data_IF_722958520979
#
_entry.id   IF_722958520979
#
_cell.length_a   1.000
_cell.length_b   1.000
_cell.length_c   1.000
_cell.angle_alpha   90.00
_cell.angle_beta   90.00
_cell.angle_gamma   90.00
#
_symmetry.space_group_name_H-M   'P 1'
#
loop_
_entity.id
_entity.type
_entity.pdbx_description
1 polymer ?
#
# COMPACT_ATOMS: atom_id res chain seq x y z
N UNK A 1 -1.24 -9.63 -28.99
CA UNK A 1 -1.99 -10.24 -28.37
C UNK A 1 -2.03 -11.35 -27.50
N UNK A 2 -1.49 -10.99 -26.05
CA UNK A 2 -0.70 -11.78 -24.81
C UNK A 2 -1.91 -12.97 -24.67
N UNK A 3 -1.03 -14.25 -24.47
CA UNK A 3 -1.66 -15.45 -24.01
C UNK A 3 -2.03 -15.65 -23.05
N UNK A 4 -3.29 -14.97 -22.89
CA UNK A 4 -3.59 -15.59 -21.69
C UNK A 4 -4.40 -17.08 -21.28
N UNK A 5 -3.77 -17.62 -20.45
CA UNK A 5 -4.05 -19.10 -20.37
C UNK A 5 -5.57 -19.09 -19.52
N UNK A 6 -6.47 -19.61 -20.32
CA UNK A 6 -7.75 -19.79 -19.92
C UNK A 6 -7.93 -20.75 -19.46
N UNK A 7 -7.65 -21.09 -17.75
CA UNK A 7 -8.41 -22.26 -16.91
C UNK A 7 -9.91 -22.51 -17.00
N UNK A 8 -10.15 -24.13 -17.13
CA UNK A 8 -12.34 -24.41 -16.91
C UNK A 8 -11.81 -24.21 -15.40
N UNK A 9 -12.44 -23.24 -14.64
CA UNK A 9 -13.04 -23.12 -13.16
C UNK A 9 -14.44 -22.96 -13.01
N UNK A 10 -14.63 -23.40 -11.54
CA UNK A 10 -15.71 -23.45 -11.14
C UNK A 10 -15.63 -22.91 -9.53
N UNK A 11 -16.90 -22.27 -9.19
CA UNK A 11 -17.27 -22.18 -7.49
C UNK A 11 -17.99 -23.30 -7.06
N UNK A 12 -17.14 -24.24 -6.44
CA UNK A 12 -17.90 -25.15 -5.67
C UNK A 12 -18.58 -24.76 -4.02
N UNK A 13 -17.86 -23.64 -3.65
CA UNK A 13 -18.31 -23.19 -2.74
C UNK A 13 -18.04 -21.41 -2.30
N UNK A 14 -19.43 -20.61 -1.95
CA UNK A 14 -18.85 -19.51 -2.13
C UNK A 14 -17.60 -19.22 -0.72
N UNK A 15 -17.85 -20.00 -0.09
CA UNK A 15 -17.77 -19.24 1.59
C UNK A 15 -17.73 -18.26 2.14
N UNK A 16 -17.35 -17.61 3.48
CA UNK A 16 -17.82 -17.06 4.43
C UNK A 16 -17.12 -15.61 4.43
N UNK A 17 -17.63 -14.55 4.61
CA UNK A 17 -16.83 -12.99 4.91
C UNK A 17 -16.85 -12.99 6.29
N UNK A 18 -15.61 -13.27 6.84
CA UNK A 18 -15.30 -13.22 8.16
C UNK A 18 -14.79 -11.74 8.73
N UNK A 19 -15.42 -10.98 9.45
CA UNK A 19 -15.38 -9.55 9.99
C UNK A 19 -13.80 -9.31 10.12
N UNK A 20 -13.53 -10.37 11.13
CA UNK A 20 -12.21 -9.80 11.63
C UNK A 20 -10.83 -9.98 10.47
N UNK A 21 -11.03 -10.85 9.62
CA UNK A 21 -9.99 -11.11 8.29
C UNK A 21 -10.97 -10.04 7.66
N UNK A 22 -11.40 -10.02 6.57
CA UNK A 22 -11.90 -8.91 5.70
C UNK A 22 -11.69 -7.65 5.84
N UNK A 23 -12.04 -7.26 7.25
CA UNK A 23 -12.38 -5.93 7.50
C UNK A 23 -11.46 -5.93 8.92
N UNK A 24 -10.41 -6.77 9.27
CA UNK A 24 -9.67 -6.12 10.46
C UNK A 24 -8.11 -5.82 10.27
N UNK A 25 -6.79 -6.04 10.79
CA UNK A 25 -5.67 -5.47 10.89
C UNK A 25 -4.93 -5.85 9.52
N UNK A 26 -5.24 -7.25 9.09
CA UNK A 26 -4.52 -8.14 8.43
C UNK A 26 -5.76 -8.30 7.07
N UNK A 27 -6.67 -7.15 7.10
CA UNK A 27 -7.19 -7.51 5.76
C UNK A 27 -6.91 -7.38 4.51
N UNK A 28 -5.95 -6.73 4.13
CA UNK A 28 -5.10 -6.16 2.56
C UNK A 28 -4.65 -7.65 1.98
N UNK A 29 -4.52 -9.08 3.26
CA UNK A 29 -4.21 -10.00 2.17
C UNK A 29 -5.20 -10.84 2.03
N UNK A 30 -6.67 -10.34 2.57
CA UNK A 30 -7.44 -11.31 2.20
C UNK A 30 -8.78 -10.74 0.85
N UNK A 31 -8.05 -9.58 0.29
CA UNK A 31 -8.26 -8.97 -1.16
C UNK A 31 -7.59 -9.74 -2.34
N UNK A 32 -7.89 -9.46 -3.71
CA UNK A 32 -7.11 -9.84 -4.45
C UNK A 32 -7.73 -9.18 -5.61
N UNK A 33 -6.93 -8.21 -6.41
CA UNK A 33 -7.41 -7.64 -7.75
C UNK A 33 -7.43 -8.51 -8.84
N UNK A 34 -8.76 -8.18 -8.91
CA UNK A 34 -9.28 -9.09 -10.24
C UNK A 34 -9.01 -8.74 -11.51
N UNK A 35 -9.04 -7.39 -11.91
CA UNK A 35 -8.64 -6.80 -12.88
C UNK A 35 -7.84 -5.35 -12.94
N UNK A 36 -6.54 -5.24 -13.57
CA UNK A 36 -5.54 -4.12 -13.52
C UNK A 36 -6.02 -2.59 -13.56
N UNK A 37 -7.33 -3.31 -15.04
CA UNK A 37 -7.73 -1.69 -15.48
C UNK A 37 -8.75 -1.04 -14.36
N UNK A 38 -9.52 -2.05 -13.71
CA UNK A 38 -10.52 -1.59 -12.82
C UNK A 38 -9.91 -1.28 -11.22
N UNK A 39 -8.79 -1.93 -10.74
CA UNK A 39 -8.25 -2.01 -9.61
C UNK A 39 -9.39 -2.94 -8.74
N UNK A 40 -10.27 -3.46 -9.04
CA UNK A 40 -11.60 -4.21 -8.52
C UNK A 40 -10.92 -5.53 -7.59
N UNK A 41 -11.34 -4.98 -6.44
CA UNK A 41 -11.03 -5.74 -5.43
C UNK A 41 -12.10 -7.05 -4.93
N UNK A 42 -11.31 -8.50 -5.05
CA UNK A 42 -12.58 -9.26 -4.51
C UNK A 42 -11.95 -9.82 -3.41
N UNK A 43 -13.33 -10.25 -2.32
CA UNK A 43 -12.34 -11.40 -1.31
C UNK A 43 -12.18 -12.63 -1.38
N UNK A 44 -11.15 -12.97 -0.97
CA UNK A 44 -10.81 -14.32 -0.72
C UNK A 44 -11.61 -14.90 0.29
N UNK A 45 -12.71 -15.86 0.08
CA UNK A 45 -13.34 -15.80 1.26
C UNK A 45 -13.13 -17.42 2.29
N UNK A 46 -13.11 -16.95 3.43
CA UNK A 46 -12.91 -18.13 4.17
C UNK A 46 -13.80 -19.67 4.05
N UNK A 47 -13.07 -20.32 3.81
CA UNK A 47 -13.47 -21.95 3.45
C UNK A 47 -14.30 -21.60 1.86
N UNK A 48 -13.89 -21.21 1.17
CA UNK A 48 -14.17 -20.53 -0.27
C UNK A 48 -13.81 -21.80 -0.68
N UNK A 49 -14.31 -22.42 -1.91
CA UNK A 49 -14.05 -23.76 -2.86
C UNK A 49 -13.85 -23.19 -4.14
N UNK A 50 -12.68 -23.54 -4.55
CA UNK A 50 -12.87 -23.17 -6.15
C UNK A 50 -12.58 -24.74 -6.86
N UNK A 51 -12.90 -25.41 -8.31
CA UNK A 51 -12.40 -26.63 -8.90
C UNK A 51 -11.84 -25.89 -10.59
N UNK A 52 -10.33 -26.51 -10.58
CA UNK A 52 -10.02 -26.40 -11.80
C UNK A 52 -9.63 -27.42 -12.40
N UNK A 53 -9.97 -27.73 -13.58
CA UNK A 53 -9.72 -28.76 -14.60
C UNK A 53 -8.82 -28.98 -15.40
N UNK A 54 -7.66 -29.92 -14.79
CA UNK A 54 -6.25 -29.79 -15.43
C UNK A 54 -5.73 -31.31 -15.87
N UNK A 55 -5.05 -31.59 -17.29
CA UNK A 55 -5.25 -33.01 -18.23
C UNK A 55 -6.14 -34.10 -17.32
N UNK A 56 -7.48 -33.79 -17.58
CA UNK A 56 -8.36 -34.88 -16.70
C UNK A 56 -8.57 -35.00 -15.41
N UNK A 57 -7.93 -33.89 -14.82
CA UNK A 57 -8.59 -34.77 -12.90
C UNK A 57 -9.25 -33.12 -12.46
N UNK A 58 -9.77 -32.99 -12.08
CA UNK A 58 -10.24 -32.18 -10.96
C UNK A 58 -9.56 -31.64 -9.52
N UNK A 59 -8.91 -30.54 -9.65
CA UNK A 59 -8.33 -30.04 -8.40
C UNK A 59 -8.74 -28.96 -7.89
N UNK A 60 -9.51 -29.47 -6.78
CA UNK A 60 -9.92 -28.78 -5.66
C UNK A 60 -8.77 -28.21 -4.54
N UNK A 61 -9.16 -26.53 -4.98
CA UNK A 61 -8.52 -25.72 -3.90
C UNK A 61 -9.54 -25.10 -2.41
N UNK A 62 -9.01 -25.10 -1.66
CA UNK A 62 -9.97 -24.83 -0.17
C UNK A 62 -9.27 -24.04 0.25
N UNK A 63 -9.76 -22.89 0.68
CA UNK A 63 -8.98 -21.25 1.58
C UNK A 63 -9.59 -21.79 2.63
N UNK A 64 -8.46 -21.52 3.65
CA UNK A 64 -8.33 -21.59 5.59
C UNK A 64 -7.66 -20.34 6.08
N UNK A 65 -8.73 -19.90 7.50
CA UNK A 65 -7.16 -19.29 7.78
C UNK A 65 -5.94 -19.81 8.29
N UNK A 66 -5.04 -19.21 7.92
CA UNK A 66 -3.47 -19.35 8.73
C UNK A 66 -2.81 -20.34 7.43
N UNK A 67 -1.40 -19.90 7.02
CA UNK A 67 -0.41 -20.63 6.20
C UNK A 67 0.82 -20.96 7.47
N UNK A 68 1.59 -21.58 6.55
CA UNK A 68 2.89 -22.44 7.62
C UNK A 68 3.76 -20.93 7.87
N UNK A 69 3.81 -19.77 7.43
CA UNK A 69 4.12 -19.15 7.66
C UNK A 69 3.42 -17.73 8.06
N UNK A 70 2.24 -17.63 8.05
CA UNK A 70 1.70 -16.42 8.88
C UNK A 70 0.53 -17.29 9.21
N UNK A 71 -0.10 -16.69 10.24
CA UNK A 71 -1.48 -17.50 11.02
C UNK A 71 -2.71 -16.72 10.35
N UNK A 72 -2.83 -15.09 10.31
CA UNK A 72 -3.62 -14.46 10.12
C UNK A 72 -3.90 -14.30 8.57
N UNK A 73 -3.05 -14.89 7.89
CA UNK A 73 -2.91 -14.83 6.52
C UNK A 73 -3.87 -16.16 5.94
N UNK A 74 -4.93 -16.11 4.27
CA UNK A 74 -4.97 -16.96 3.67
C UNK A 74 -4.33 -17.80 3.58
N UNK A 75 -4.38 -19.81 3.87
CA UNK A 75 -3.92 -20.40 3.93
C UNK A 75 -4.59 -21.38 2.57
N UNK A 76 -4.31 -22.46 1.74
CA UNK A 76 -4.26 -22.50 0.23
C UNK A 76 -4.14 -24.19 0.78
N UNK A 77 -4.92 -25.21 0.60
CA UNK A 77 -5.01 -26.20 0.39
C UNK A 77 -5.83 -27.10 -1.09
N UNK A 78 -4.78 -27.92 -0.87
CA UNK A 78 -5.33 -28.38 -2.56
C UNK A 78 -5.69 -29.99 -2.57
N UNK A 79 -6.88 -30.78 -3.16
CA UNK A 79 -6.86 -31.97 -3.01
C UNK A 79 -7.16 -32.41 -5.19
N UNK A 80 -6.52 -33.28 -4.78
CA UNK A 80 -6.97 -33.89 -6.60
C UNK A 80 -7.14 -35.86 -6.32
N UNK A 81 -8.28 -36.24 -5.61
CA UNK A 81 -8.36 -37.71 -5.19
C UNK A 81 -7.48 -37.95 -4.19
N UNK A 82 -6.51 -39.13 -4.47
CA UNK A 82 -5.60 -39.48 -3.52
C UNK A 82 -4.73 -38.62 -3.19
N UNK A 83 -4.76 -37.61 -4.04
CA UNK A 83 -3.26 -36.86 -3.84
C UNK A 83 -4.03 -35.20 -3.15
N UNK A 84 -3.05 -35.09 -1.87
CA UNK A 84 -3.54 -33.40 -1.31
C UNK A 84 -2.44 -33.06 -0.45
N UNK A 85 -2.40 -31.59 0.00
CA UNK A 85 -1.97 -31.16 0.82
C UNK A 85 -1.68 -31.21 2.15
N UNK A 86 -1.28 -31.24 3.11
CA UNK A 86 -1.08 -31.97 4.61
C UNK A 86 -1.17 -30.65 4.79
N UNK A 87 -0.66 -29.21 4.63
CA UNK A 87 -0.71 -28.37 5.35
C UNK A 87 -1.18 -27.00 4.74
N UNK A 88 -1.32 -25.94 4.52
CA UNK A 88 -2.23 -24.87 3.89
C UNK A 88 -0.41 -23.95 3.60
N UNK A 89 -0.72 -24.03 2.28
CA UNK A 89 0.35 -22.93 1.78
C UNK A 89 -0.24 -21.64 1.47
N UNK A 90 1.46 -21.16 1.31
CA UNK A 90 1.07 -19.44 0.96
C UNK A 90 0.47 -18.76 0.10
N UNK A 91 -0.21 -19.33 -0.77
CA UNK A 91 -0.50 -19.51 -2.19
C UNK A 91 -1.05 -20.47 -3.12
N UNK A 92 -2.24 -20.33 -3.66
CA UNK A 92 -2.68 -20.99 -4.43
C UNK A 92 -2.25 -21.70 -5.80
N UNK A 93 -1.39 -21.05 -6.11
CA UNK A 93 -0.12 -21.35 -6.99
C UNK A 93 0.73 -22.30 -6.73
N UNK A 94 0.95 -22.63 -4.85
CA UNK A 94 1.78 -23.31 -4.34
C UNK A 94 1.29 -24.39 -4.33
N UNK A 95 0.02 -24.24 -3.75
CA UNK A 95 -1.23 -25.64 -3.50
C UNK A 95 -1.12 -26.30 -4.60
N UNK A 96 -1.53 -25.67 -5.74
CA UNK A 96 -1.70 -26.61 -6.55
C UNK A 96 -0.31 -27.04 -7.62
N UNK A 97 0.28 -26.37 -7.60
CA UNK A 97 1.74 -27.01 -8.15
C UNK A 97 2.12 -27.91 -7.39
N UNK A 98 2.33 -27.90 -5.93
CA UNK A 98 2.74 -28.79 -5.50
C UNK A 98 1.76 -30.75 -5.66
N UNK A 99 0.63 -30.55 -5.68
CA UNK A 99 -0.02 -31.47 -6.03
C UNK A 99 0.19 -31.89 -7.63
N UNK A 100 -0.37 -30.82 -8.44
CA UNK A 100 0.60 -31.34 -9.44
C UNK A 100 1.75 -31.86 -10.10
N UNK A 101 2.53 -31.52 -9.37
CA UNK A 101 4.22 -32.30 -9.29
C UNK A 101 4.14 -33.69 -8.42
N UNK A 102 3.30 -33.87 -7.47
CA UNK A 102 3.17 -35.26 -7.25
C UNK A 102 2.46 -36.16 -7.59
N UNK A 103 1.25 -35.53 -8.50
CA UNK A 103 0.89 -37.12 -9.61
C UNK A 103 1.88 -37.29 -11.20
N UNK A 104 2.08 -35.36 -11.62
CA UNK A 104 2.42 -36.16 -12.85
C UNK A 104 3.96 -35.55 -13.09
N UNK A 105 5.02 -35.79 -12.00
CA UNK A 105 6.16 -35.36 -11.71
C UNK A 105 7.22 -34.32 -12.44
N UNK A 106 6.10 -32.94 -12.60
CA UNK A 106 6.69 -32.21 -13.46
C UNK A 106 6.08 -30.72 -12.90
N UNK A 107 7.23 -29.94 -12.62
CA UNK A 107 7.48 -28.56 -12.08
C UNK A 107 6.76 -27.56 -12.91
N UNK A 108 5.38 -27.74 -13.05
CA UNK A 108 4.46 -26.26 -13.22
C UNK A 108 4.00 -25.40 -12.79
N UNK A 109 4.30 -24.46 -13.12
CA UNK A 109 3.97 -22.99 -12.38
C UNK A 109 2.51 -22.84 -13.20
N UNK A 110 1.57 -22.35 -11.69
CA UNK A 110 0.14 -22.27 -12.35
C UNK A 110 0.00 -20.09 -11.92
N UNK A 111 -0.82 -19.69 -12.36
CA UNK A 111 -1.41 -18.20 -11.90
C UNK A 111 -2.16 -18.08 -11.07
N UNK A 112 -2.08 -18.15 -9.35
CA UNK A 112 -2.71 -18.38 -8.40
C UNK A 112 -4.21 -17.45 -8.76
N UNK A 113 -4.28 -16.74 -9.28
CA UNK A 113 -5.60 -15.55 -9.32
C UNK A 113 -6.20 -16.82 -10.28
N UNK A 114 -5.85 -16.93 -11.37
CA UNK A 114 -6.41 -17.40 -12.81
C UNK A 114 -7.09 -19.34 -12.62
N UNK A 115 -5.99 -19.99 -11.75
CA UNK A 115 -6.63 -21.23 -11.58
C UNK A 115 -7.89 -20.90 -10.42
N UNK A 116 -8.07 -20.01 -9.28
CA UNK A 116 -9.28 -19.83 -8.44
C UNK A 116 -10.23 -19.37 -9.29
N UNK A 117 -9.70 -18.38 -10.41
CA UNK A 117 -11.08 -17.79 -11.56
C UNK A 117 -11.34 -16.60 -11.00
N UNK A 118 -10.15 -15.92 -10.34
CA UNK A 118 -10.88 -14.44 -9.45
C UNK A 118 -11.17 -13.74 -10.79
N UNK A 119 -10.57 -14.09 -12.32
CA UNK A 119 -11.20 -13.37 -13.62
C UNK A 119 -12.20 -13.55 -14.28
N UNK A 120 -12.85 -14.47 -13.88
CA UNK A 120 -14.51 -15.27 -14.26
C UNK A 120 -15.53 -14.35 -13.74
N UNK A 121 -16.05 -13.66 -14.75
CA UNK A 121 -17.50 -12.94 -13.83
C UNK A 121 -18.04 -13.82 -12.86
N UNK A 122 -18.90 -14.91 -13.63
CA UNK A 122 -19.61 -15.84 -12.45
C UNK A 122 -18.98 -15.88 -11.83
N UNK A 123 -17.74 -15.89 -11.42
CA UNK A 123 -17.13 -16.14 -9.68
C UNK A 123 -17.25 -15.17 -9.21
N UNK A 124 -16.82 -14.04 -9.81
CA UNK A 124 -15.92 -12.91 -8.80
C UNK A 124 -17.45 -11.80 -8.69
N UNK A 125 -18.28 -12.13 -9.23
CA UNK A 125 -19.51 -11.64 -8.88
C UNK A 125 -20.36 -12.02 -8.03
N UNK A 126 -20.06 -13.06 -7.75
CA UNK A 126 -20.98 -14.11 -6.46
C UNK A 126 -19.86 -14.13 -5.25
N UNK A 127 -18.60 -13.90 -5.27
CA UNK A 127 -17.69 -13.91 -4.19
C UNK A 127 -17.94 -12.30 -3.76
N UNK A 128 -18.65 -11.32 -4.47
CA UNK A 128 -18.71 -9.91 -4.01
C UNK A 128 -20.18 -9.89 -3.29
N UNK A 129 -21.55 -10.53 -3.56
CA UNK A 129 -22.84 -10.41 -2.99
C UNK A 129 -22.51 -10.21 -1.37
N UNK A 130 -23.59 -9.78 -0.95
CA UNK A 130 -23.15 -9.87 0.76
C UNK A 130 -21.98 -9.36 1.27
N UNK A 131 -21.44 -8.61 0.33
CA UNK A 131 -20.06 -7.73 0.40
C UNK A 131 -20.18 -6.41 1.72
N UNK A 132 -20.25 -6.05 2.59
CA UNK A 132 -20.68 -4.83 3.39
C UNK A 132 -20.38 -3.64 3.07
N UNK A 133 -19.00 -3.88 2.54
CA UNK A 133 -18.08 -2.77 2.19
C UNK A 133 -16.79 -3.45 1.13
N UNK A 134 -16.52 -2.41 0.13
CA UNK A 134 -15.70 -2.90 -0.95
C UNK A 134 -14.05 -1.67 -0.46
N UNK A 135 -13.19 -2.72 -0.43
CA UNK A 135 -12.06 -2.15 0.03
C UNK A 135 -11.30 -1.57 -1.03
N UNK A 136 -10.68 -0.80 -1.45
CA UNK A 136 -10.24 -0.02 -2.27
C UNK A 136 -8.35 0.36 -1.56
N UNK A 137 -7.56 0.77 -2.81
CA UNK A 137 -6.15 1.21 -2.39
C UNK A 137 -6.11 2.61 -2.77
N UNK A 138 -5.75 3.75 -1.95
CA UNK A 138 -5.40 4.87 -2.13
C UNK A 138 -3.85 5.11 -2.52
N UNK A 139 -3.47 4.69 -3.04
CA UNK A 139 -1.96 5.28 -3.35
C UNK A 139 -1.27 6.68 -3.19
N UNK A 140 -0.93 6.55 -1.87
CA UNK A 140 -0.10 7.85 -1.56
C UNK A 140 1.59 7.32 -1.72
N UNK A 141 2.43 8.76 -1.83
CA UNK A 141 3.76 8.77 -2.45
C UNK A 141 4.86 7.75 -1.99
N UNK A 142 4.54 7.38 -0.78
CA UNK A 142 5.86 6.18 -0.07
C UNK A 142 4.60 5.11 0.51
N UNK A 143 3.28 5.05 0.56
CA UNK A 143 2.83 3.79 0.94
C UNK A 143 1.16 3.57 0.01
N UNK A 144 1.15 2.42 -0.44
CA UNK A 144 -0.12 1.95 -0.81
C UNK A 144 -1.20 1.81 0.76
N UNK A 145 -2.39 3.11 0.86
CA UNK A 145 -3.28 2.87 1.57
C UNK A 145 -4.20 1.88 1.51
N UNK A 146 -4.41 0.58 2.03
CA UNK A 146 -5.56 -0.07 2.22
C UNK A 146 -6.67 0.43 3.02
N UNK A 147 -7.85 0.77 1.96
CA UNK A 147 -9.05 1.59 3.67
C UNK A 147 -9.72 0.27 3.01
N UNK A 148 -10.75 -0.03 4.12
CA UNK A 148 -11.38 -1.39 4.43
C UNK A 148 -12.69 -0.69 5.23
N UNK A 149 -12.83 0.40 6.03
CA UNK A 149 -13.40 0.94 6.63
C UNK A 149 -13.65 2.25 6.64
N UNK A 150 -15.34 3.00 6.10
CA UNK A 150 -15.30 4.76 6.20
C UNK A 150 -16.29 5.11 7.07
N UNK A 151 -16.34 5.99 7.48
CA UNK A 151 -17.35 7.17 8.31
C UNK A 151 -17.19 8.25 7.87
N UNK A 152 -17.85 9.14 7.79
CA UNK A 152 -17.99 10.71 7.83
C UNK A 152 -18.18 11.46 8.96
N UNK A 153 -17.57 12.42 9.45
CA UNK A 153 -17.90 13.36 10.61
C UNK A 153 -17.73 14.68 10.48
N UNK A 154 -17.86 15.82 10.84
CA UNK A 154 -17.73 16.97 10.61
C UNK A 154 -16.46 18.18 10.82
N UNK A 155 -15.22 16.58 11.43
CA UNK A 155 -14.23 17.03 11.97
C UNK A 155 -13.32 17.19 10.54
N UNK A 156 -13.32 18.70 10.26
CA UNK A 156 -11.94 18.91 9.25
C UNK A 156 -10.56 18.62 9.49
N UNK A 157 -10.17 18.56 10.76
CA UNK A 157 -8.58 17.95 11.22
C UNK A 157 -8.65 16.45 10.88
N UNK A 158 -9.45 15.88 10.17
CA UNK A 158 -9.35 14.16 10.06
C UNK A 158 -10.21 14.42 8.14
N UNK A 159 -9.70 15.05 7.92
CA UNK A 159 -10.24 14.97 6.20
C UNK A 159 -12.04 14.80 6.32
N UNK A 160 -12.60 15.10 7.18
CA UNK A 160 -14.11 14.59 7.21
C UNK A 160 -14.30 12.89 7.83
N UNK A 161 -13.10 12.61 8.13
CA UNK A 161 -13.38 10.92 8.16
C UNK A 161 -14.03 11.19 10.02
N UNK A 162 -14.50 10.05 10.03
CA UNK A 162 -15.64 9.85 11.02
C UNK A 162 -15.30 8.54 11.80
N UNK A 163 -15.35 7.89 13.36
CA UNK A 163 -15.72 7.05 14.20
C UNK A 163 -16.29 6.30 13.11
N UNK A 164 -15.50 5.15 13.13
CA UNK A 164 -15.56 3.53 11.85
C UNK A 164 -14.41 3.72 10.91
N UNK A 165 -13.80 4.79 10.64
CA UNK A 165 -13.02 5.00 9.40
C UNK A 165 -11.90 3.96 9.71
N UNK A 166 -11.34 2.84 9.13
CA UNK A 166 -10.36 1.72 9.40
C UNK A 166 -9.77 1.97 8.33
N UNK A 167 -8.36 2.13 7.88
CA UNK A 167 -7.17 1.83 7.02
C UNK A 167 -5.92 1.33 7.35
N UNK A 168 -5.07 0.59 6.57
CA UNK A 168 -3.88 0.26 7.08
C UNK A 168 -2.66 0.47 5.22
N UNK A 169 -1.39 0.36 6.24
CA UNK A 169 -0.61 0.34 4.91
C UNK A 169 0.54 -0.34 5.70
N UNK A 170 1.53 -1.15 4.49
CA UNK A 170 2.66 -1.53 4.77
C UNK A 170 4.32 -0.51 4.71
N UNK A 171 5.05 -0.05 5.83
CA UNK A 171 5.88 0.74 5.92
C UNK A 171 7.31 -0.09 6.05
N UNK A 172 8.44 -0.12 5.87
CA UNK A 172 9.62 -0.62 6.34
C UNK A 172 10.37 0.76 7.19
N UNK A 173 10.15 0.23 8.54
CA UNK A 173 11.16 0.62 9.58
C UNK A 173 12.11 0.40 10.13
N UNK A 174 13.05 0.56 10.17
CA UNK A 174 14.50 -0.02 10.82
C UNK A 174 14.68 -1.19 10.28
N UNK A 175 14.47 -1.05 8.82
CA UNK A 175 14.87 -2.54 7.99
C UNK A 175 14.01 -3.46 7.97
N UNK A 176 12.70 -3.29 8.67
CA UNK A 176 11.93 -4.36 9.05
C UNK A 176 10.12 -3.78 8.69
N UNK A 177 9.65 -4.78 7.93
CA UNK A 177 8.42 -4.52 7.71
C UNK A 177 7.84 -4.46 8.35
N UNK A 178 6.92 -3.21 8.81
CA UNK A 178 5.84 -3.24 9.45
C UNK A 178 4.22 -2.82 9.12
N UNK A 179 3.18 -3.18 9.64
CA UNK A 179 2.09 -2.83 9.22
C UNK A 179 1.55 -1.39 10.63
N UNK A 180 1.24 -0.84 9.73
CA UNK A 180 0.24 0.70 10.07
C UNK A 180 -1.26 -0.04 9.84
N UNK A 181 -1.89 0.55 10.74
CA UNK A 181 -3.43 0.24 11.00
C UNK A 181 -3.68 1.17 11.89
N UNK A 182 -5.18 2.30 11.41
CA UNK A 182 -5.19 3.51 11.44
C UNK A 182 -7.15 3.18 11.75
N UNK A 183 -7.01 3.70 12.99
CA UNK A 183 -8.74 3.43 13.14
C UNK A 183 -8.96 4.70 14.30
N UNK A 184 -10.44 5.42 13.60
CA UNK A 184 -11.23 6.24 14.64
C UNK A 184 -12.15 5.87 15.43
N UNK A 185 -11.59 5.99 16.57
CA UNK A 185 -12.20 5.78 18.02
C UNK A 185 -12.96 6.54 18.84
N UNK A 186 -13.81 6.97 19.59
CA UNK A 186 -14.12 7.73 20.49
C UNK A 186 -13.53 9.08 20.43
N UNK A 187 -13.52 9.94 19.32
CA UNK A 187 -13.21 11.25 18.57
C UNK A 187 -11.81 11.24 19.02
N UNK A 188 -10.56 9.54 19.01
CA UNK A 188 -9.73 10.30 18.88
C UNK A 188 -9.08 8.83 17.67
N UNK A 189 -8.28 9.73 16.97
CA UNK A 189 -7.35 8.60 15.92
C UNK A 189 -6.19 7.63 16.17
N UNK A 190 -6.03 6.50 16.19
CA UNK A 190 -5.71 5.50 17.00
C UNK A 190 -4.52 4.81 15.64
N UNK A 191 -2.92 5.02 16.31
CA UNK A 191 -2.20 4.30 15.05
C UNK A 191 -1.69 2.90 15.79
N UNK A 192 -1.81 2.12 15.22
CA UNK A 192 -1.63 1.13 15.93
C UNK A 192 -0.30 0.46 14.83
N UNK A 193 1.37 0.23 15.10
CA UNK A 193 2.09 -0.58 14.59
C UNK A 193 2.21 -1.97 14.89
N UNK A 194 2.36 -2.92 13.88
CA UNK A 194 2.37 -4.34 14.22
C UNK A 194 3.51 -4.86 13.20
N UNK A 195 4.38 -5.75 14.21
CA UNK A 195 5.07 -6.72 13.49
C UNK A 195 4.55 -8.15 13.58
N UNK A 196 4.75 -8.90 12.71
CA UNK A 196 4.70 -10.44 12.55
C UNK A 196 3.14 -11.00 13.50
N UNK A 197 2.37 -10.12 13.40
CA UNK A 197 1.31 -10.13 14.65
C UNK A 197 0.92 -9.99 15.70
N UNK A 198 2.42 -9.19 16.21
CA UNK A 198 2.30 -8.80 17.20
C UNK A 198 2.40 -6.95 17.41
N UNK A 199 1.67 -6.21 18.53
CA UNK A 199 1.49 -4.92 18.50
C UNK A 199 3.26 -4.08 19.10
N UNK A 200 3.56 -3.14 18.69
CA UNK A 200 5.09 -2.71 19.02
C UNK A 200 4.49 -1.52 19.65
N UNK A 201 3.83 -0.60 19.03
CA UNK A 201 3.70 0.44 19.54
C UNK A 201 1.96 1.35 19.05
N UNK A 202 1.31 1.74 20.05
CA UNK A 202 0.47 2.88 19.79
C UNK A 202 0.31 4.23 20.12
N UNK A 203 -0.31 4.44 19.06
CA UNK A 203 -0.25 6.29 18.91
C UNK A 203 -1.54 6.46 19.14
N UNK A 204 -2.11 7.85 19.99
CA UNK A 204 -3.08 8.27 20.36
C UNK A 204 -3.20 9.73 20.13
N UNK A 205 -3.34 10.63 18.81
CA UNK A 205 -3.27 11.64 18.56
C UNK A 205 -4.57 12.59 17.98
N UNK A 206 -4.55 13.76 18.09
CA UNK A 206 -5.31 14.64 17.01
C UNK A 206 -5.39 14.58 15.99
N UNK A 207 -4.61 14.28 14.85
CA UNK A 207 -4.41 14.29 13.46
C UNK A 207 -3.66 13.17 13.07
N UNK A 208 -3.98 12.68 11.87
CA UNK A 208 -3.15 11.46 11.60
C UNK A 208 -1.50 11.90 10.59
N UNK A 209 -1.92 12.62 10.43
CA UNK A 209 -0.21 13.24 9.54
C UNK A 209 0.83 13.44 10.54
N UNK A 210 0.44 13.91 11.63
CA UNK A 210 1.42 13.92 12.41
C UNK A 210 2.08 12.84 13.15
N UNK A 211 1.04 11.50 13.17
CA UNK A 211 2.05 9.99 13.65
C UNK A 211 2.27 9.91 12.29
N UNK A 212 1.94 9.36 11.24
CA UNK A 212 2.62 9.51 9.77
C UNK A 212 3.71 9.84 9.61
N UNK A 213 4.40 11.55 10.19
CA UNK A 213 5.71 12.57 10.18
C UNK A 213 6.43 12.07 10.88
N UNK A 214 5.95 11.91 12.45
CA UNK A 214 6.78 11.70 12.84
C UNK A 214 7.81 10.07 13.32
N UNK A 215 7.23 9.30 12.68
CA UNK A 215 7.67 7.50 12.46
C UNK A 215 8.33 8.09 11.16
N UNK A 216 7.77 8.54 10.04
CA UNK A 216 8.50 8.51 8.77
C UNK A 216 9.85 9.50 9.05
N UNK A 217 9.19 10.68 9.63
CA UNK A 217 11.05 11.83 9.71
C UNK A 217 11.92 10.77 10.48
N UNK A 218 11.89 10.37 11.44
CA UNK A 218 12.87 9.56 12.52
C UNK A 218 13.43 8.32 11.38
N UNK A 219 12.85 7.94 10.24
CA UNK A 219 13.26 6.69 9.56
C UNK A 219 13.80 7.39 8.03
N UNK A 220 13.71 8.88 8.01
CA UNK A 220 14.24 9.30 7.14
C UNK A 220 15.23 10.41 6.80
N UNK A 221 16.07 10.51 6.05
CA UNK A 221 17.83 11.50 6.24
C UNK A 221 16.92 13.06 6.14
N UNK A 222 17.27 13.54 7.37
CA UNK A 222 16.72 15.18 7.29
C UNK A 222 17.99 15.94 8.11
N UNK A 223 17.90 16.96 7.59
CA UNK A 223 18.91 18.26 7.78
C UNK A 223 17.89 19.52 8.78
N UNK A 224 18.76 20.21 9.49
CA UNK A 224 19.04 21.64 9.57
C UNK A 224 19.25 22.83 9.07
N UNK A 225 18.70 23.94 9.02
CA UNK A 225 19.89 24.96 7.98
C UNK A 225 21.17 24.86 8.11
N UNK A 226 21.52 24.75 9.59
CA UNK A 226 22.86 25.09 9.22
C UNK A 226 23.84 23.58 8.63
N UNK A 227 23.14 23.01 8.29
CA UNK A 227 23.73 21.28 7.81
C UNK A 227 23.78 21.62 6.56
N UNK A 228 22.93 22.12 5.89
CA UNK A 228 22.80 22.42 4.45
C UNK A 228 24.44 22.43 3.18
N UNK A 229 25.86 22.32 4.12
CA UNK A 229 26.60 22.78 3.20
C UNK A 229 27.25 21.49 3.52
N UNK A 230 26.76 20.44 4.20
CA UNK A 230 26.92 18.83 4.70
C UNK A 230 26.60 18.06 2.69
N UNK A 231 27.21 17.57 2.07
CA UNK A 231 27.52 17.49 0.68
C UNK A 231 26.82 15.84 0.70
N UNK A 232 27.01 15.47 1.85
CA UNK A 232 27.14 14.12 2.52
C UNK A 232 25.65 13.90 2.77
N UNK A 233 25.25 14.67 3.51
CA UNK A 233 23.90 14.87 3.77
C UNK A 233 22.93 14.81 2.71
N UNK A 234 23.28 16.00 2.01
CA UNK A 234 21.98 16.43 1.15
C UNK A 234 22.27 15.52 -0.08
N UNK A 235 23.17 15.07 -0.15
CA UNK A 235 23.14 13.92 -1.38
C UNK A 235 22.23 13.11 -1.23
N UNK A 236 22.38 12.49 0.54
CA UNK A 236 21.54 11.24 1.31
C UNK A 236 19.92 11.95 0.68
N UNK A 237 19.85 12.79 1.37
CA UNK A 237 18.41 13.48 1.23
C UNK A 237 18.16 13.46 -0.24
N UNK A 238 18.65 14.11 -1.10
CA UNK A 238 18.34 14.01 -2.59
C UNK A 238 18.14 12.89 -3.39
N UNK A 239 18.65 11.82 -2.99
CA UNK A 239 18.77 9.96 -3.38
C UNK A 239 17.61 9.82 -2.72
N UNK A 240 17.04 9.94 -1.40
CA UNK A 240 15.71 9.41 -0.77
C UNK A 240 14.44 9.95 -1.28
N UNK A 241 14.61 11.43 -1.75
CA UNK A 241 13.47 12.39 -1.84
C UNK A 241 12.98 12.64 -3.19
N UNK A 242 14.39 12.80 -3.94
CA UNK A 242 14.12 13.73 -5.15
C UNK A 242 14.28 12.48 -6.23
N UNK A 243 15.62 11.98 -6.52
CA UNK A 243 16.35 10.82 -7.68
C UNK A 243 15.41 10.25 -8.16
N UNK A 244 14.25 9.50 -7.58
CA UNK A 244 13.07 9.00 -8.66
C UNK A 244 12.10 9.60 -9.02
N UNK A 245 12.26 10.41 -8.30
CA UNK A 245 10.99 11.70 -8.88
C UNK A 245 10.93 13.05 -9.67
N UNK A 246 12.30 13.51 -9.53
CA UNK A 246 12.63 14.33 -10.81
C UNK A 246 13.24 13.83 -11.98
N UNK A 247 13.71 14.79 -12.54
CA UNK A 247 14.97 14.43 -13.90
C UNK A 247 16.42 14.34 -13.30
N UNK A 248 17.37 13.66 -13.74
CA UNK A 248 18.43 13.48 -13.06
C UNK A 248 19.45 14.80 -13.13
N UNK A 249 18.72 16.05 -13.66
CA UNK A 249 19.52 17.70 -14.01
C UNK A 249 19.27 18.00 -13.11
N UNK A 250 18.32 18.26 -11.83
CA UNK A 250 18.24 18.88 -10.75
C UNK A 250 19.20 19.06 -10.07
N UNK A 251 19.55 19.95 -9.63
CA UNK A 251 20.43 20.69 -8.87
C UNK A 251 19.97 20.93 -7.65
N UNK A 252 20.15 20.50 -6.39
CA UNK A 252 19.47 20.55 -5.11
C UNK A 252 20.29 21.47 -4.62
N UNK A 253 21.87 21.65 -4.64
CA UNK A 253 22.38 22.48 -3.80
C UNK A 253 22.64 23.43 -4.41
N UNK A 254 22.49 24.39 -5.77
CA UNK A 254 22.26 25.16 -6.64
C UNK A 254 20.91 25.85 -6.04
N UNK A 255 19.89 24.64 -5.28
CA UNK A 255 18.75 25.40 -5.35
C UNK A 255 18.39 26.58 -3.97
N UNK A 256 19.60 25.41 -3.16
CA UNK A 256 19.69 25.99 -1.89
C UNK A 256 20.25 26.96 -1.91
N UNK A 257 21.38 27.13 -2.53
CA UNK A 257 22.04 28.67 -2.34
C UNK A 257 21.55 29.36 -3.01
N UNK A 258 20.91 29.62 -4.25
CA UNK A 258 19.97 30.53 -4.30
C UNK A 258 18.40 30.80 -3.43
N UNK A 259 18.20 29.60 -2.87
CA UNK A 259 17.56 30.12 -1.32
C UNK A 259 18.13 31.10 -0.43
N UNK A 260 19.48 30.53 0.10
CA UNK A 260 19.91 31.50 1.09
C UNK A 260 20.02 32.74 0.39
N UNK A 261 20.36 33.16 -0.98
CA UNK A 261 20.42 34.73 -1.20
C UNK A 261 19.29 35.03 -1.03
N UNK A 262 18.20 34.68 -1.19
CA UNK A 262 16.55 35.23 -1.82
C UNK A 262 16.16 35.73 -0.93
N UNK A 263 16.37 35.37 0.61
CA UNK A 263 16.02 36.06 1.87
C UNK A 263 14.82 34.97 2.75
N UNK A 264 13.97 35.05 3.79
CA UNK A 264 13.19 34.41 4.55
C UNK A 264 12.03 33.90 3.83
N UNK A 265 11.45 34.43 2.68
CA UNK A 265 10.34 34.04 1.87
C UNK A 265 10.40 33.77 0.70
N UNK A 266 10.27 32.52 -0.30
CA UNK A 266 10.26 32.27 -1.70
C UNK A 266 8.94 31.95 -2.11
N UNK A 267 8.70 32.15 -3.09
CA UNK A 267 7.50 31.79 -4.17
C UNK A 267 8.59 30.50 -4.55
N UNK A 268 7.79 29.18 -4.29
CA UNK A 268 8.15 28.06 -4.30
C UNK A 268 8.09 27.83 -6.12
N UNK A 269 6.74 27.85 -6.50
CA UNK A 269 6.75 27.19 -7.91
C UNK A 269 7.45 28.15 -9.29
N UNK A 270 7.91 29.11 -8.97
CA UNK A 270 8.75 30.04 -9.89
C UNK A 270 10.53 29.73 -9.78
N UNK A 271 10.73 28.96 -8.45
CA UNK A 271 12.26 28.80 -8.67
C UNK A 271 12.44 27.22 -8.64
N UNK A 272 11.27 26.46 -8.26
CA UNK A 272 11.57 25.34 -8.93
C UNK A 272 11.35 25.03 -10.26
N UNK A 273 10.88 25.48 -11.50
CA UNK A 273 10.72 25.43 -12.50
C UNK A 273 12.04 26.46 -13.33
N UNK A 274 12.66 26.75 -12.37
CA UNK A 274 14.58 27.36 -12.80
C UNK A 274 15.21 26.32 -12.89
N UNK A 275 14.98 24.79 -12.29
CA UNK A 275 15.74 23.92 -12.20
C UNK A 275 15.19 22.92 -13.55
N UNK A 276 14.04 23.20 -13.96
CA UNK A 276 13.48 22.30 -15.36
C UNK A 276 14.02 22.87 -16.50
N UNK A 277 13.50 21.76 -17.70
CA UNK A 277 13.44 23.13 -18.84
C UNK A 277 11.73 23.95 -19.36
N UNK A 278 12.60 24.95 -20.16
CA UNK A 278 11.42 25.97 -20.17
C UNK A 278 10.49 25.36 -20.45
N UNK A 279 10.10 24.54 -21.24
CA UNK A 279 9.17 23.51 -21.45
C UNK A 279 8.19 22.21 -20.12
N UNK A 280 9.08 22.34 -19.32
CA UNK A 280 8.85 21.19 -18.11
C UNK A 280 7.44 21.47 -17.08
N UNK A 281 6.28 20.89 -17.23
CA UNK A 281 5.29 20.97 -16.62
C UNK A 281 5.53 20.18 -15.53
N UNK A 282 5.75 20.58 -14.18
CA UNK A 282 5.84 19.93 -12.65
C UNK A 282 4.34 19.30 -12.37
N UNK A 283 4.96 17.88 -12.43
CA UNK A 283 3.56 17.39 -12.12
C UNK A 283 3.34 17.33 -10.64
N UNK A 284 2.22 17.14 -10.28
CA UNK A 284 1.84 17.49 -8.99
C UNK A 284 2.74 16.54 -7.90
N UNK A 285 3.18 14.83 -8.22
CA UNK A 285 4.29 14.31 -8.24
C UNK A 285 5.54 15.25 -7.66
N UNK A 286 5.93 15.94 -8.54
CA UNK A 286 7.13 16.36 -8.41
C UNK A 286 7.00 17.57 -7.45
N UNK A 287 5.92 17.85 -7.15
CA UNK A 287 5.41 19.61 -6.24
C UNK A 287 5.62 18.82 -5.03
N UNK A 288 5.45 17.60 -4.72
CA UNK A 288 4.84 17.01 -3.41
C UNK A 288 5.93 16.46 -2.75
N UNK A 289 6.57 15.80 -3.93
CA UNK A 289 8.59 15.31 -3.46
C UNK A 289 9.12 17.06 -2.80
N UNK A 290 8.84 17.71 -4.30
CA UNK A 290 9.47 18.96 -3.33
C UNK A 290 9.34 19.61 -2.13
N UNK A 291 7.51 19.56 -1.81
CA UNK A 291 7.19 20.05 -0.75
C UNK A 291 8.02 18.97 0.92
N UNK A 292 7.59 17.59 0.65
CA UNK A 292 8.83 16.94 1.52
C UNK A 292 10.18 18.02 2.07
N UNK A 293 10.65 17.08 0.70
CA UNK A 293 12.37 17.64 0.98
C UNK A 293 12.47 18.80 1.92
N UNK A 294 11.57 19.65 1.35
CA UNK A 294 11.90 21.01 1.97
C UNK A 294 10.85 21.20 3.66
N UNK A 295 10.73 20.48 3.73
CA UNK A 295 9.77 20.24 5.27
C UNK A 295 11.04 19.24 5.86
N UNK A 296 11.82 18.32 5.36
CA UNK A 296 12.86 17.71 6.00
C UNK A 296 13.79 18.07 6.23
N UNK A 297 14.11 19.45 5.49
CA UNK A 297 15.59 20.26 5.32
C UNK A 297 15.49 21.19 6.35
N UNK A 298 14.38 21.33 7.42
CA UNK A 298 14.00 22.44 8.25
C UNK A 298 13.31 23.77 8.06
N UNK A 299 12.73 23.45 6.64
CA UNK A 299 11.29 24.58 5.59
C UNK A 299 10.40 24.14 6.56
N UNK A 300 9.59 24.53 7.46
CA UNK A 300 8.59 23.93 8.62
C UNK A 300 7.21 25.06 8.23
N UNK A 301 7.47 26.30 7.30
CA UNK A 301 6.14 27.34 7.45
C UNK A 301 5.83 27.16 5.61
N UNK A 302 5.44 26.53 5.24
CA UNK A 302 5.01 26.46 4.03
C UNK A 302 3.31 26.58 4.11
N UNK A 303 3.54 28.19 3.52
CA UNK A 303 1.54 29.11 3.19
C UNK A 303 1.11 28.80 1.66
N UNK A 304 -0.09 28.23 1.42
CA UNK A 304 -0.34 28.65 0.06
C UNK A 304 -0.38 29.59 0.07
N UNK A 305 0.19 30.24 -1.03
CA UNK A 305 -0.56 32.15 -1.70
C UNK A 305 -1.36 31.85 -2.43
N UNK A 306 -2.01 30.60 -3.02
CA UNK A 306 -3.01 30.48 -3.84
C UNK A 306 -2.88 28.84 -3.83
N UNK A 307 -4.02 28.39 -4.76
CA UNK A 307 -3.96 26.88 -4.84
C UNK A 307 -2.92 26.43 -5.57
N UNK A 308 -2.03 26.78 -6.01
CA UNK A 308 -1.08 26.39 -6.73
C UNK A 308 -0.07 27.46 -6.89
N UNK A 309 0.40 28.27 -5.40
CA UNK A 309 1.51 29.07 -4.99
C UNK A 309 1.70 28.88 -3.44
N UNK A 310 2.79 28.34 -3.84
CA UNK A 310 3.21 28.38 -2.09
C UNK A 310 4.64 29.06 -1.66
N UNK A 311 4.76 29.86 -0.57
CA UNK A 311 5.30 30.90 0.15
C UNK A 311 5.93 30.00 1.02
N UNK A 312 7.14 30.01 1.54
CA UNK A 312 8.20 29.11 2.38
C UNK A 312 8.46 30.66 3.47
N UNK A 313 7.99 30.10 4.70
CA UNK A 313 8.97 31.20 5.60
C UNK A 313 10.24 30.94 6.75
N UNK A 314 11.55 31.39 6.82
CA UNK A 314 12.32 30.87 7.63
C UNK A 314 12.24 31.40 9.00
N UNK A 315 11.55 30.54 10.17
CA UNK A 315 11.30 30.74 11.41
C UNK A 315 13.16 30.76 11.63
N UNK A 316 13.80 32.11 12.71
CA UNK A 316 14.60 32.54 13.41
C UNK A 316 16.11 31.26 13.13
#
# INVERSE_FOLDING_TARGET
>A
MSNYKNYDVSLISVGVINTELHFGPFSCYWWVTCNKETELLVPIRLHMKTMTFLKGYNFVITVVKGNREHSEWPGYLCDCGEFYTDEPSISSMNAISTIYQKMFCNKTKFSGPLIMGFDKPTIYEKLLEEVPFHPYFVNLELVHVFVFGIAKSKNSQWGYAGVGFKSSFLFQLEKQRCLFLQEFEDDTCKVTIMQKTQIKKIYYESTPDLILSQELIHAAPSCSLNEWDDDILIEKIFSYYLKRRTSNHVDLHNFLDKWRQQGTIIELHSNLKQLYSIDHQLSERELNAWRMILRNIGCHNITPFYPHILILNKMH
#
